data_IF_776355223416
#
_entry.id   IF_776355223416
#
_cell.length_a   1.000
_cell.length_b   1.000
_cell.length_c   1.000
_cell.angle_alpha   90.00
_cell.angle_beta   90.00
_cell.angle_gamma   90.00
#
_symmetry.space_group_name_H-M   'P 1'
#
loop_
_entity.id
_entity.type
_entity.pdbx_description
1 polymer ?
#
# COMPACT_ATOMS: atom_id res chain seq x y z
N UNK A 1 -8.24 -32.64 -28.41
CA UNK A 1 -7.59 -33.05 -27.31
C UNK A 1 -6.58 -33.10 -26.68
N UNK A 2 -5.49 -33.10 -27.82
CA UNK A 2 -4.14 -33.46 -27.65
C UNK A 2 -3.75 -31.84 -26.90
N UNK A 3 -4.37 -30.95 -27.28
CA UNK A 3 -3.74 -29.68 -26.75
C UNK A 3 -4.19 -29.37 -25.32
N UNK A 4 -5.24 -29.92 -24.97
CA UNK A 4 -5.46 -29.89 -23.71
C UNK A 4 -5.23 -31.07 -22.79
N UNK A 5 -4.03 -31.76 -23.40
CA UNK A 5 -3.76 -32.66 -22.57
C UNK A 5 -1.98 -32.14 -22.30
N UNK A 6 -1.56 -31.16 -23.53
CA UNK A 6 -0.16 -30.37 -23.05
C UNK A 6 -0.41 -29.67 -22.38
N UNK A 7 -1.89 -28.86 -21.74
CA UNK A 7 -1.92 -27.80 -21.40
C UNK A 7 -2.17 -27.98 -19.62
N UNK A 8 -2.73 -29.56 -19.53
CA UNK A 8 -2.73 -30.13 -18.49
C UNK A 8 -1.52 -30.22 -17.70
N UNK A 9 -0.43 -30.82 -18.61
CA UNK A 9 0.87 -30.78 -18.42
C UNK A 9 1.28 -30.05 -17.63
N UNK A 10 1.43 -28.54 -18.25
CA UNK A 10 2.61 -27.62 -18.07
C UNK A 10 1.76 -26.82 -16.96
N UNK A 11 0.74 -27.14 -17.08
CA UNK A 11 -0.27 -26.59 -15.60
C UNK A 11 0.30 -27.38 -14.06
N UNK A 12 0.72 -28.65 -14.45
CA UNK A 12 0.89 -29.63 -13.26
C UNK A 12 2.55 -29.30 -13.04
N UNK A 13 3.03 -29.06 -14.08
CA UNK A 13 4.59 -29.02 -14.07
C UNK A 13 5.09 -27.48 -13.37
N UNK A 14 4.00 -26.17 -13.89
CA UNK A 14 3.85 -25.21 -13.24
C UNK A 14 4.21 -25.05 -12.08
N UNK A 15 2.57 -25.71 -11.25
CA UNK A 15 2.44 -26.05 -9.85
C UNK A 15 3.22 -27.13 -8.85
N UNK A 16 3.89 -27.75 -9.35
CA UNK A 16 5.41 -28.71 -8.56
C UNK A 16 5.89 -27.57 -9.01
N UNK A 17 7.15 -27.12 -9.82
CA UNK A 17 8.05 -26.09 -9.54
C UNK A 17 7.50 -24.72 -8.41
N UNK A 18 5.95 -24.46 -8.33
CA UNK A 18 5.65 -23.77 -7.00
C UNK A 18 6.00 -24.75 -5.83
N UNK A 19 5.43 -26.01 -5.90
CA UNK A 19 5.59 -27.09 -4.18
C UNK A 19 6.89 -27.00 -4.13
N UNK A 20 7.96 -27.11 -4.91
CA UNK A 20 9.61 -27.25 -4.74
C UNK A 20 10.36 -26.13 -4.18
N UNK A 21 9.71 -25.00 -5.04
CA UNK A 21 10.11 -23.70 -4.27
C UNK A 21 10.19 -23.25 -3.29
N UNK A 22 8.62 -23.44 -2.44
CA UNK A 22 8.43 -23.60 -1.46
C UNK A 22 8.71 -24.38 -0.25
N UNK A 23 9.11 -25.86 -0.86
CA UNK A 23 9.82 -26.67 0.02
C UNK A 23 11.28 -26.08 0.24
N UNK A 24 12.51 -25.34 -0.88
CA UNK A 24 13.46 -25.25 -0.80
C UNK A 24 13.22 -24.20 0.27
N UNK A 25 12.20 -22.81 0.02
CA UNK A 25 12.59 -21.70 0.69
C UNK A 25 12.64 -21.90 2.04
N UNK A 26 11.52 -22.77 2.21
CA UNK A 26 10.92 -23.46 3.98
C UNK A 26 12.08 -23.88 4.54
N UNK A 27 13.29 -24.32 3.99
CA UNK A 27 14.27 -25.56 4.67
C UNK A 27 15.68 -24.23 4.83
N UNK A 28 15.66 -24.53 6.34
CA UNK A 28 16.97 -23.13 6.67
C UNK A 28 18.38 -23.56 5.99
N UNK A 29 18.68 -22.57 5.36
CA UNK A 29 19.88 -22.62 4.42
C UNK A 29 20.50 -21.22 4.32
N UNK A 30 21.81 -21.42 3.75
CA UNK A 30 22.72 -20.23 3.50
C UNK A 30 22.05 -19.89 2.37
N UNK A 31 22.37 -18.62 1.88
CA UNK A 31 22.14 -17.41 0.52
C UNK A 31 20.77 -17.77 -0.08
N UNK A 32 19.70 -18.39 0.31
CA UNK A 32 18.17 -18.65 0.07
C UNK A 32 17.73 -17.11 -0.60
N UNK A 33 18.25 -15.97 0.12
CA UNK A 33 18.10 -14.62 -0.51
C UNK A 33 19.00 -14.39 -1.89
N UNK A 34 20.09 -14.62 -2.07
CA UNK A 34 20.67 -14.97 -3.06
C UNK A 34 19.72 -15.29 -4.26
N UNK A 35 19.78 -16.64 -3.77
CA UNK A 35 19.05 -17.52 -4.81
C UNK A 35 17.73 -16.96 -5.05
N UNK A 36 16.81 -16.19 -4.12
CA UNK A 36 15.49 -15.57 -4.69
C UNK A 36 15.64 -14.23 -5.15
N UNK A 37 16.95 -14.07 -5.37
CA UNK A 37 17.11 -12.57 -6.39
C UNK A 37 17.79 -13.24 -7.55
N UNK A 38 18.34 -14.05 -7.81
CA UNK A 38 19.15 -14.63 -9.17
C UNK A 38 17.47 -15.40 -9.49
N UNK A 39 17.10 -15.56 -8.89
CA UNK A 39 15.46 -16.42 -9.75
C UNK A 39 14.52 -14.96 -10.05
N UNK A 40 14.38 -14.31 -9.37
CA UNK A 40 13.02 -13.10 -9.38
C UNK A 40 13.67 -11.54 -9.32
N UNK A 41 14.97 -11.11 -9.49
CA UNK A 41 15.42 -9.88 -9.37
C UNK A 41 15.02 -8.82 -10.39
N UNK A 42 15.41 -7.64 -10.46
CA UNK A 42 14.85 -6.18 -11.19
C UNK A 42 14.33 -6.95 -12.64
N UNK A 43 15.09 -7.70 -13.53
CA UNK A 43 14.46 -8.12 -14.69
C UNK A 43 14.29 -9.27 -15.06
N UNK A 44 12.47 -9.42 -14.92
CA UNK A 44 12.12 -10.84 -15.30
C UNK A 44 11.25 -11.03 -16.61
N UNK A 45 11.93 -11.90 -16.62
CA UNK A 45 10.45 -12.80 -18.20
C UNK A 45 9.35 -12.52 -17.71
N UNK A 46 8.05 -12.77 -18.63
CA UNK A 46 6.54 -12.88 -18.33
C UNK A 46 6.51 -14.16 -17.40
N UNK A 47 7.40 -15.36 -17.88
CA UNK A 47 7.20 -16.70 -17.35
C UNK A 47 7.54 -16.86 -15.55
N UNK A 48 8.96 -15.90 -15.68
CA UNK A 48 9.30 -15.96 -14.10
C UNK A 48 8.51 -15.00 -13.24
N UNK A 49 7.92 -13.78 -13.64
CA UNK A 49 6.82 -13.07 -13.32
C UNK A 49 5.57 -13.73 -12.46
N UNK A 50 5.04 -14.10 -13.62
CA UNK A 50 3.75 -15.49 -13.23
C UNK A 50 4.36 -16.50 -12.15
N UNK A 51 5.96 -17.19 -12.50
CA UNK A 51 5.73 -17.76 -11.31
C UNK A 51 6.13 -16.82 -10.09
N UNK A 52 6.86 -15.83 -10.02
CA UNK A 52 6.90 -15.19 -8.86
C UNK A 52 5.18 -15.04 -7.89
N UNK A 53 4.31 -14.49 -8.98
CA UNK A 53 3.23 -14.38 -8.31
C UNK A 53 2.24 -15.41 -8.25
N UNK A 54 2.55 -16.84 -8.69
CA UNK A 54 1.99 -17.69 -8.04
C UNK A 54 2.73 -18.68 -6.80
N UNK A 55 4.44 -18.19 -6.66
CA UNK A 55 5.05 -18.80 -5.31
C UNK A 55 4.46 -17.78 -4.36
N UNK A 56 4.25 -16.35 -4.18
CA UNK A 56 3.74 -15.71 -3.08
C UNK A 56 2.20 -15.94 -2.73
N UNK A 57 1.45 -15.87 -4.11
CA UNK A 57 -0.19 -16.22 -3.83
C UNK A 57 -0.24 -17.64 -3.23
N UNK A 58 0.45 -18.39 -3.34
CA UNK A 58 0.61 -19.73 -2.23
C UNK A 58 0.92 -19.71 -1.31
N UNK A 59 2.22 -18.45 -1.25
CA UNK A 59 3.34 -18.67 0.21
C UNK A 59 2.09 -18.04 1.18
N UNK A 60 0.90 -16.87 0.53
CA UNK A 60 0.09 -16.41 1.39
C UNK A 60 -0.96 -16.85 2.20
N UNK A 61 -1.33 -17.91 1.03
CA UNK A 61 -2.09 -19.07 1.27
C UNK A 61 -1.63 -20.09 2.61
N UNK A 62 -0.56 -20.50 2.37
CA UNK A 62 0.04 -21.18 3.01
C UNK A 62 0.89 -20.75 4.44
N UNK A 63 0.62 -19.45 4.53
CA UNK A 63 1.78 -18.57 5.69
C UNK A 63 3.27 -19.16 5.85
N UNK A 64 3.81 -19.24 4.66
CA UNK A 64 5.45 -19.50 4.38
C UNK A 64 6.14 -18.65 4.56
N UNK A 65 6.45 -18.12 5.48
CA UNK A 65 7.20 -17.00 6.21
C UNK A 65 8.48 -17.00 5.66
N UNK A 66 9.32 -17.68 5.63
CA UNK A 66 10.52 -17.35 4.39
C UNK A 66 10.21 -16.51 3.15
N UNK A 67 9.54 -17.31 2.43
CA UNK A 67 9.10 -16.62 1.19
C UNK A 67 8.56 -15.63 0.96
N UNK A 68 7.66 -15.02 1.92
CA UNK A 68 6.88 -13.99 2.41
C UNK A 68 7.77 -12.86 2.90
N UNK A 69 8.87 -13.24 3.29
CA UNK A 69 10.02 -12.68 4.03
C UNK A 69 10.77 -12.29 2.56
N UNK A 70 11.09 -12.94 1.92
CA UNK A 70 12.38 -12.80 0.82
C UNK A 70 10.92 -11.87 -0.19
N UNK A 71 10.03 -11.96 -0.45
CA UNK A 71 8.85 -11.38 -1.18
C UNK A 71 8.76 -9.65 -0.95
N UNK A 72 9.01 -9.43 0.23
CA UNK A 72 8.67 -8.39 0.62
C UNK A 72 10.03 -7.36 0.94
N UNK A 73 11.45 -7.99 0.80
CA UNK A 73 12.45 -7.61 0.45
C UNK A 73 12.19 -7.40 -1.03
N UNK A 74 12.24 -8.21 -1.79
CA UNK A 74 11.78 -8.18 -3.11
C UNK A 74 10.84 -6.73 -3.64
N UNK A 75 9.82 -7.02 -3.11
CA UNK A 75 9.30 -5.67 -3.25
C UNK A 75 9.93 -3.97 -2.94
N UNK A 76 10.30 -4.35 -1.92
CA UNK A 76 11.10 -3.11 -1.72
C UNK A 76 12.46 -2.20 -2.26
N UNK A 77 13.06 -3.64 -2.60
CA UNK A 77 14.59 -3.52 -3.96
C UNK A 77 14.11 -2.86 -5.36
N UNK A 78 12.85 -3.88 -5.70
CA UNK A 78 12.85 -3.39 -7.08
C UNK A 78 11.78 -2.44 -6.90
N UNK A 79 11.29 -1.75 -6.06
CA UNK A 79 10.33 -0.68 -6.05
C UNK A 79 8.86 -0.74 -6.26
N UNK A 80 8.53 -0.47 -5.59
CA UNK A 80 6.73 -0.51 -5.58
C UNK A 80 5.67 0.12 -7.13
N UNK A 81 6.89 0.97 -7.53
CA UNK A 81 6.31 2.48 -8.40
C UNK A 81 6.77 1.64 -10.02
N UNK A 82 7.67 0.59 -10.03
CA UNK A 82 8.11 -0.10 -11.43
C UNK A 82 6.91 -0.77 -11.69
N UNK A 83 6.65 -1.25 -13.11
CA UNK A 83 5.87 -1.76 -13.71
C UNK A 83 5.85 -2.80 -13.27
N UNK A 84 7.15 -4.03 -13.12
CA UNK A 84 7.67 -5.13 -12.58
C UNK A 84 6.71 -5.11 -11.44
N UNK A 85 7.06 -4.76 -10.73
CA UNK A 85 6.19 -4.89 -9.30
C UNK A 85 4.61 -4.79 -9.21
N UNK A 86 4.34 -3.46 -9.68
CA UNK A 86 2.95 -3.14 -10.43
C UNK A 86 2.05 -4.59 -10.79
N UNK A 87 2.52 -4.88 -12.16
CA UNK A 87 2.35 -6.21 -12.49
C UNK A 87 2.00 -7.26 -11.29
N UNK A 88 3.11 -7.39 -10.71
CA UNK A 88 3.19 -9.09 -9.75
C UNK A 88 1.82 -8.24 -8.44
N UNK A 89 1.86 -7.19 -8.26
CA UNK A 89 1.31 -7.10 -7.30
C UNK A 89 0.01 -6.74 -7.39
N UNK A 90 -0.23 -6.86 -8.52
CA UNK A 90 -1.55 -6.45 -9.11
C UNK A 90 -2.50 -8.11 -9.19
N UNK A 91 -1.42 -9.07 -9.69
CA UNK A 91 -1.87 -10.34 -9.53
C UNK A 91 -2.14 -11.25 -8.11
N UNK A 92 -0.89 -10.69 -7.63
CA UNK A 92 -1.17 -11.23 -5.97
C UNK A 92 -2.52 -10.70 -5.58
N UNK A 93 -2.93 -9.20 -5.49
CA UNK A 93 -4.03 -8.75 -4.89
C UNK A 93 -5.55 -9.41 -5.60
N UNK A 94 -5.42 -9.79 -6.89
CA UNK A 94 -6.45 -10.29 -7.09
C UNK A 94 -6.64 -11.80 -6.85
N UNK A 95 -5.55 -12.37 -6.87
CA UNK A 95 -5.74 -14.04 -6.00
C UNK A 95 -5.86 -13.64 -4.68
N UNK A 96 -5.67 -12.73 -3.92
CA UNK A 96 -5.78 -12.38 -2.87
C UNK A 96 -7.27 -12.25 -2.41
N UNK A 97 -7.53 -11.17 -3.38
CA UNK A 97 -9.72 -11.14 -3.08
C UNK A 97 -10.39 -12.50 -3.84
N UNK A 98 -9.70 -13.25 -4.68
CA UNK A 98 -10.69 -14.19 -5.38
C UNK A 98 -10.48 -15.84 -3.93
N UNK A 99 -9.31 -15.56 -3.31
CA UNK A 99 -9.22 -16.69 -1.83
C UNK A 99 -9.80 -16.07 -0.49
N UNK A 100 -10.18 -14.61 -0.51
CA UNK A 100 -10.40 -14.02 0.68
C UNK A 100 -11.76 -15.16 1.48
N UNK A 101 -12.21 -15.47 0.92
CA UNK A 101 -13.43 -16.24 1.76
C UNK A 101 -12.69 -17.54 2.31
N UNK A 102 -12.22 -18.42 2.29
CA UNK A 102 -11.75 -19.86 2.88
C UNK A 102 -10.50 -19.62 4.04
N UNK A 103 -9.47 -18.68 3.22
CA UNK A 103 -8.48 -18.24 3.81
C UNK A 103 -8.13 -16.84 5.11
N UNK A 104 -9.40 -16.25 5.25
CA UNK A 104 -9.48 -15.11 5.83
C UNK A 104 -8.54 -15.06 7.59
N UNK A 105 -8.40 -16.01 7.69
CA UNK A 105 -7.85 -15.98 9.21
C UNK A 105 -6.06 -16.12 9.44
N UNK A 106 -5.84 -16.73 8.23
CA UNK A 106 -4.58 -16.75 7.60
C UNK A 106 -4.59 -15.30 7.08
N UNK A 107 -5.03 -14.54 6.39
CA UNK A 107 -4.38 -13.40 5.56
C UNK A 107 -4.22 -12.61 7.43
N UNK A 108 -5.05 -12.24 7.93
CA UNK A 108 -5.60 -11.44 9.21
C UNK A 108 -3.91 -11.63 9.79
N UNK A 109 -3.79 -12.87 10.13
CA UNK A 109 -2.34 -12.92 10.53
C UNK A 109 -1.45 -12.65 10.07
N UNK A 110 -1.07 -12.58 8.79
CA UNK A 110 -0.13 -12.11 8.12
C UNK A 110 0.76 -10.70 8.79
N UNK A 111 -0.06 -9.64 9.15
CA UNK A 111 0.26 -8.29 9.80
C UNK A 111 1.16 -8.80 11.25
N UNK A 112 1.19 -9.81 11.54
CA UNK A 112 1.63 -10.47 12.66
C UNK A 112 2.69 -11.08 12.34
N UNK A 113 2.67 -12.20 11.82
CA UNK A 113 3.55 -13.51 11.40
C UNK A 113 4.83 -12.82 10.80
N UNK A 114 4.17 -11.51 9.86
CA UNK A 114 5.79 -11.50 8.40
C UNK A 114 5.21 -9.71 7.82
N UNK A 115 4.81 -8.89 9.21
CA UNK A 115 4.76 -7.46 8.98
C UNK A 115 5.84 -6.71 8.02
N UNK A 116 6.67 -6.75 7.84
CA UNK A 116 7.15 -6.37 6.66
C UNK A 116 6.74 -7.06 5.07
N UNK A 117 6.56 -7.73 5.38
CA UNK A 117 5.92 -8.51 3.93
C UNK A 117 4.31 -7.32 3.83
N UNK A 118 3.75 -7.68 5.08
CA UNK A 118 2.26 -6.90 5.19
C UNK A 118 2.39 -5.42 4.81
N UNK A 119 3.24 -4.71 5.02
CA UNK A 119 3.53 -3.04 4.68
C UNK A 119 3.71 -3.23 3.44
N UNK A 120 4.80 -3.86 2.96
CA UNK A 120 5.26 -3.55 1.52
C UNK A 120 3.78 -3.72 0.26
N UNK A 121 3.19 -4.36 1.01
CA UNK A 121 2.14 -5.51 0.20
C UNK A 121 0.89 -3.88 0.19
N UNK A 122 0.63 -3.66 1.46
CA UNK A 122 -0.17 -2.49 1.29
C UNK A 122 0.20 -1.23 0.54
N UNK A 123 1.10 -0.80 0.39
CA UNK A 123 1.54 0.24 -0.32
C UNK A 123 1.60 0.10 -1.70
N UNK A 124 2.23 -0.93 -2.00
CA UNK A 124 2.41 -1.46 -3.20
C UNK A 124 0.90 -1.53 -4.02
N UNK A 125 -0.34 -2.23 -3.28
CA UNK A 125 -1.39 -2.38 -3.52
C UNK A 125 -2.12 -1.08 -3.91
N UNK A 126 -1.97 0.27 -2.54
CA UNK A 126 -2.26 1.64 -2.43
C UNK A 126 -1.95 2.49 -3.75
N UNK A 127 -0.35 1.86 -4.21
CA UNK A 127 -0.39 2.61 -5.14
C UNK A 127 -1.12 2.36 -6.34
N UNK A 128 -1.72 1.17 -6.81
CA UNK A 128 -2.69 0.73 -8.06
C UNK A 128 -3.78 1.58 -8.20
N UNK A 129 -4.50 1.73 -6.88
CA UNK A 129 -5.55 2.19 -6.72
C UNK A 129 -5.84 3.78 -6.19
N UNK A 130 -6.62 4.51 -6.68
CA UNK A 130 -7.08 6.08 -6.07
C UNK A 130 -5.94 6.78 -6.70
N UNK A 131 -5.39 6.47 -7.12
CA UNK A 131 -3.71 6.90 -8.14
C UNK A 131 -3.92 7.65 -9.96
N UNK A 132 -4.65 8.87 -9.83
CA UNK A 132 -4.40 9.32 -11.07
C UNK A 132 -3.61 9.36 -11.95
N UNK A 133 -2.24 9.15 -11.40
CA UNK A 133 -1.26 8.67 -12.69
C UNK A 133 -1.29 7.47 -13.18
N UNK A 134 -1.64 6.42 -12.80
CA UNK A 134 -1.58 5.25 -13.39
C UNK A 134 -3.25 4.85 -13.64
N UNK A 135 -4.39 5.49 -13.99
CA UNK A 135 -5.65 5.86 -15.15
C UNK A 135 -6.21 6.89 -15.09
N UNK A 136 -6.56 7.03 -16.02
CA UNK A 136 -7.16 8.49 -16.79
C UNK A 136 -8.63 9.23 -15.65
N UNK A 137 -8.96 7.90 -14.73
CA UNK A 137 -9.71 8.28 -13.43
C UNK A 137 -9.65 7.31 -12.24
N UNK A 138 -10.00 7.51 -11.20
CA UNK A 138 -9.61 7.41 -9.38
C UNK A 138 -10.43 5.85 -9.77
N UNK A 139 -9.91 4.62 -9.80
CA UNK A 139 -10.50 3.47 -9.72
C UNK A 139 -10.09 3.05 -7.95
N UNK A 140 -11.62 2.89 -7.77
CA UNK A 140 -10.96 2.43 -6.37
C UNK A 140 -10.78 0.88 -6.21
N UNK A 141 -10.04 0.76 -4.78
CA UNK A 141 -9.93 -0.76 -4.63
C UNK A 141 -10.66 -1.67 -4.42
N UNK A 142 -10.68 -2.74 -4.37
CA UNK A 142 -11.57 -4.08 -3.98
C UNK A 142 -11.91 -4.41 -2.52
N UNK A 143 -13.26 -4.43 -2.73
CA UNK A 143 -13.88 -4.12 -0.58
C UNK A 143 -12.81 -4.70 0.25
N UNK A 144 -12.73 -6.24 -0.41
CA UNK A 144 -12.18 -7.41 0.82
C UNK A 144 -10.78 -6.97 0.89
N UNK A 145 -9.85 -6.09 0.05
CA UNK A 145 -8.70 -5.85 0.13
C UNK A 145 -8.77 -4.43 1.68
N UNK A 146 -9.76 -3.79 1.29
CA UNK A 146 -9.92 -2.41 2.27
C UNK A 146 -10.36 -3.07 3.80
N UNK A 147 -10.71 -4.11 3.43
CA UNK A 147 -11.54 -5.01 4.64
C UNK A 147 -10.08 -5.31 5.72
N UNK A 148 -9.43 -6.40 4.82
CA UNK A 148 -8.21 -6.82 5.52
C UNK A 148 -7.10 -5.97 5.80
N UNK A 149 -7.22 -4.36 4.79
CA UNK A 149 -6.13 -3.95 5.43
C UNK A 149 -6.42 -2.67 6.43
N UNK A 150 -7.34 -2.57 6.91
CA UNK A 150 -8.58 -1.95 7.73
C UNK A 150 -7.79 -2.95 9.15
N UNK A 151 -8.55 -4.36 9.09
CA UNK A 151 -7.94 -5.25 9.98
C UNK A 151 -6.61 -4.95 10.86
N UNK A 152 -5.69 -5.09 9.49
CA UNK A 152 -4.52 -5.06 9.73
C UNK A 152 -3.96 -4.18 10.36
N UNK A 153 -4.33 -2.80 9.92
CA UNK A 153 -4.00 -1.36 10.56
C UNK A 153 -5.00 -1.18 12.00
N UNK A 154 -5.66 -1.91 12.53
CA UNK A 154 -6.22 -1.63 13.61
C UNK A 154 -5.68 -3.08 14.25
N UNK A 155 -5.28 -3.66 14.50
CA UNK A 155 -4.93 -4.66 15.68
C UNK A 155 -3.64 -4.33 15.75
N UNK A 156 -2.45 -4.06 14.63
CA UNK A 156 -1.29 -4.15 14.96
C UNK A 156 -0.54 -2.81 14.41
N UNK A 157 -0.99 -2.04 14.41
CA UNK A 157 -1.02 -0.54 13.41
C UNK A 157 0.77 -0.27 13.56
N UNK A 158 1.29 -0.31 15.49
CA UNK A 158 2.90 0.04 15.38
C UNK A 158 3.59 -0.88 15.02
N UNK A 159 3.38 -2.24 14.79
CA UNK A 159 4.89 -3.48 14.06
C UNK A 159 4.48 -3.23 12.92
N UNK A 160 3.29 -3.13 12.15
CA UNK A 160 3.29 -2.43 10.28
C UNK A 160 4.04 -1.62 10.19
N UNK A 161 4.28 -0.34 10.81
CA UNK A 161 4.48 1.46 10.76
C UNK A 161 6.36 1.30 10.81
N UNK A 162 6.76 0.48 12.11
CA UNK A 162 8.13 -0.11 12.00
C UNK A 162 8.55 -0.99 11.79
N UNK A 163 7.74 -1.84 11.29
CA UNK A 163 8.59 -2.86 10.42
C UNK A 163 9.98 -2.66 10.36
N UNK A 164 11.27 -3.05 10.77
CA UNK A 164 12.13 -3.02 10.10
C UNK A 164 12.74 -3.49 8.55
N UNK A 165 13.38 -2.92 7.93
CA UNK A 165 13.86 -3.81 7.10
C UNK A 165 14.16 -4.94 7.13
N UNK A 166 14.09 -5.91 6.46
CA UNK A 166 14.71 -7.22 6.08
C UNK A 166 16.37 -7.21 6.50
N UNK A 167 16.99 -7.61 8.05
CA UNK A 167 17.95 -7.16 8.34
C UNK A 167 18.51 -8.46 7.15
N UNK A 168 18.24 -9.28 6.60
CA UNK A 168 18.66 -10.67 6.08
C UNK A 168 18.23 -10.37 4.92
N UNK A 169 18.28 -10.43 3.34
CA UNK A 169 17.86 -10.60 2.05
C UNK A 169 18.35 -9.74 1.19
N UNK A 170 19.07 -9.02 1.41
CA UNK A 170 19.81 -8.62 0.60
C UNK A 170 21.58 -9.20 -0.27
N UNK A 171 21.82 -8.89 -1.49
CA UNK A 171 22.44 -9.68 -2.31
C UNK A 171 24.00 -8.87 -1.37
N UNK A 172 24.75 -9.20 -1.51
CA UNK A 172 25.71 -8.80 -0.96
C UNK A 172 26.71 -7.50 -1.56
N UNK A 173 26.78 -6.35 -1.12
CA UNK A 173 27.14 -4.91 -1.82
C UNK A 173 25.68 -4.31 -1.97
N UNK A 174 24.84 -4.88 -2.17
CA UNK A 174 23.16 -4.24 -2.19
C UNK A 174 22.69 -3.36 -1.09
N UNK A 175 21.99 -2.00 -1.59
CA UNK A 175 21.70 -1.20 -0.21
C UNK A 175 20.02 -1.51 -0.49
N UNK A 176 19.64 -1.64 0.83
CA UNK A 176 17.98 -1.68 0.89
C UNK A 176 17.55 0.04 0.74
N UNK A 177 16.65 -0.40 -0.52
CA UNK A 177 15.78 0.79 -1.20
C UNK A 177 14.88 1.33 0.57
N UNK A 178 14.37 2.25 0.50
CA UNK A 178 13.83 3.52 1.64
C UNK A 178 12.73 2.41 1.84
N UNK A 179 12.52 2.65 3.58
CA UNK A 179 11.20 1.97 4.16
C UNK A 179 10.15 3.16 3.95
N UNK A 180 8.96 2.34 2.85
CA UNK A 180 7.74 4.03 2.81
C UNK A 180 6.86 3.14 4.01
N UNK A 181 6.42 3.69 4.71
CA UNK A 181 5.02 3.81 5.56
C UNK A 181 4.00 3.21 4.86
N UNK A 182 3.67 2.62 5.19
CA UNK A 182 1.48 2.44 4.78
C UNK A 182 0.83 3.55 4.57
N UNK A 183 0.84 4.20 5.61
CA UNK A 183 0.16 5.52 6.11
C UNK A 183 -0.11 6.18 5.04
N UNK A 184 0.70 7.03 4.84
CA UNK A 184 0.69 8.15 3.41
C UNK A 184 -0.22 7.40 2.26
N UNK A 185 0.01 6.33 1.75
CA UNK A 185 -0.68 6.18 0.83
C UNK A 185 -2.13 5.05 1.17
N UNK A 186 -2.47 4.60 2.49
CA UNK A 186 -3.94 4.21 2.97
C UNK A 186 -4.61 5.75 2.77
N UNK A 187 -4.02 6.53 3.69
CA UNK A 187 -4.63 8.41 3.48
C UNK A 187 -4.92 8.49 2.08
N UNK A 188 -4.28 8.55 1.12
CA UNK A 188 -4.18 8.89 0.37
C UNK A 188 -6.07 8.41 -0.23
N UNK A 189 -6.53 7.06 -0.07
CA UNK A 189 -7.47 6.15 -0.36
C UNK A 189 -8.86 6.83 0.53
N UNK A 190 -8.20 6.93 1.78
CA UNK A 190 -9.65 7.68 3.07
C UNK A 190 -9.84 8.83 2.56
N UNK A 191 -8.89 9.29 2.37
CA UNK A 191 -8.79 11.12 1.62
C UNK A 191 -9.85 11.06 0.28
N UNK A 192 -9.33 10.73 -0.61
CA UNK A 192 -9.88 10.63 -1.76
C UNK A 192 -11.19 9.61 -1.94
N UNK A 193 -11.38 8.85 -1.54
CA UNK A 193 -12.45 7.84 -1.51
C UNK A 193 -13.68 8.16 -2.06
N UNK A 194 -14.29 9.50 -1.17
CA UNK A 194 -15.63 10.21 -1.27
C UNK A 194 -15.85 10.63 -2.60
N UNK A 195 -14.90 10.77 -3.73
CA UNK A 195 -14.53 11.05 -4.71
C UNK A 195 -15.18 9.85 -5.95
N UNK A 196 -15.43 8.38 -5.16
CA UNK A 196 -15.48 7.16 -5.78
C UNK A 196 -16.07 6.64 -5.30
N UNK A 197 -16.79 6.92 -3.87
CA UNK A 197 -17.26 5.82 -3.10
C UNK A 197 -17.61 6.32 -1.78
N UNK A 198 -18.93 5.73 -1.55
CA UNK A 198 -19.40 6.33 -0.30
C UNK A 198 -19.02 4.77 0.83
N UNK A 199 -18.68 4.17 0.66
CA UNK A 199 -18.58 2.98 1.36
C UNK A 199 -18.11 3.17 2.98
N UNK A 200 -18.84 2.75 3.98
CA UNK A 200 -18.90 2.85 5.79
C UNK A 200 -17.32 1.81 5.50
N UNK A 201 -16.47 1.23 4.79
CA UNK A 201 -15.15 0.67 5.05
C UNK A 201 -14.17 1.84 5.58
N UNK A 202 -14.03 2.54 4.08
CA UNK A 202 -13.36 3.72 4.48
C UNK A 202 -12.95 4.89 5.58
N UNK A 203 -14.39 4.95 5.86
CA UNK A 203 -14.68 5.48 7.52
C UNK A 203 -13.79 4.72 8.46
N UNK A 204 -13.87 3.40 8.69
CA UNK A 204 -13.20 2.98 9.47
C UNK A 204 -11.85 2.98 9.40
N UNK A 205 -11.14 2.49 8.44
CA UNK A 205 -10.11 2.86 7.74
C UNK A 205 -9.01 4.11 8.29
N UNK A 206 -9.94 5.20 7.49
CA UNK A 206 -9.76 6.41 8.40
C UNK A 206 -9.53 6.57 9.77
N UNK A 207 -10.59 6.52 10.69
CA UNK A 207 -10.50 6.57 12.11
C UNK A 207 -9.22 6.06 12.09
N UNK A 208 -9.03 4.63 11.61
CA UNK A 208 -7.93 3.13 12.22
C UNK A 208 -6.53 4.18 11.90
N UNK A 209 -6.32 5.16 10.48
CA UNK A 209 -5.23 5.71 10.19
C UNK A 209 -4.95 6.81 11.23
N UNK A 210 -5.97 7.46 11.70
CA UNK A 210 -5.88 8.73 12.25
C UNK A 210 -5.17 8.25 13.53
N UNK A 211 -5.53 7.59 14.29
CA UNK A 211 -5.27 6.99 15.75
C UNK A 211 -3.89 6.40 15.59
N UNK A 212 -3.96 5.40 14.39
CA UNK A 212 -2.30 4.72 14.04
C UNK A 212 -1.27 5.92 14.04
N UNK A 213 -1.22 7.48 13.41
CA UNK A 213 -0.51 8.74 13.16
C UNK A 213 0.27 9.09 14.36
N UNK A 214 -0.95 8.94 15.20
CA UNK A 214 -0.44 9.15 16.98
C UNK A 214 0.15 8.53 17.74
N UNK A 215 -0.21 6.95 17.77
CA UNK A 215 0.41 6.21 18.51
C UNK A 215 2.03 6.15 17.69
N UNK A 216 2.01 5.71 16.87
CA UNK A 216 3.46 5.99 15.73
C UNK A 216 4.25 7.03 16.50
N UNK A 217 3.77 8.23 16.52
CA UNK A 217 4.30 9.14 17.09
C UNK A 217 4.94 8.93 18.58
N UNK A 218 4.10 8.33 19.33
CA UNK A 218 4.82 8.14 20.67
C UNK A 218 6.01 7.32 20.75
N UNK A 219 6.01 6.10 20.00
CA UNK A 219 6.51 5.16 20.08
C UNK A 219 8.24 5.65 19.30
N UNK A 220 7.84 6.29 18.40
CA UNK A 220 9.11 7.11 17.32
C UNK A 220 8.87 8.25 16.40
N UNK A 221 9.56 9.29 17.31
CA UNK A 221 9.61 10.33 16.91
C UNK A 221 10.16 11.26 15.45
N UNK A 222 10.72 9.98 14.73
CA UNK A 222 10.93 9.91 13.25
C UNK A 222 9.86 10.33 12.49
N UNK A 223 10.07 10.76 11.01
CA UNK A 223 8.82 11.24 10.55
C UNK A 223 7.68 10.45 9.89
N UNK A 224 6.93 9.87 10.22
CA UNK A 224 6.16 9.10 9.33
C UNK A 224 5.51 9.09 8.05
N UNK A 225 5.34 10.49 7.37
CA UNK A 225 4.84 10.92 6.48
C UNK A 225 5.15 11.52 5.78
N UNK A 226 5.63 11.04 4.62
CA UNK A 226 6.83 11.90 3.67
C UNK A 226 5.63 12.86 2.61
N UNK A 227 6.20 14.72 2.45
CA UNK A 227 5.19 15.57 2.18
C UNK A 227 4.84 14.92 0.65
N UNK A 228 5.94 14.49 0.19
CA UNK A 228 5.70 13.96 -1.15
C UNK A 228 4.33 12.90 -1.76
N UNK A 229 4.12 12.66 -0.69
CA UNK A 229 2.87 11.74 -0.50
C UNK A 229 1.55 12.56 -0.34
N UNK A 230 1.78 13.24 0.69
CA UNK A 230 0.44 14.24 0.73
C UNK A 230 0.30 15.08 -0.29
N UNK A 231 1.30 15.69 -0.89
CA UNK A 231 1.36 16.39 -2.15
C UNK A 231 0.41 15.83 -3.30
N UNK A 232 0.69 14.24 -3.37
CA UNK A 232 -0.33 13.72 -4.18
C UNK A 232 -1.71 13.59 -3.81
N UNK A 233 -1.71 14.04 -2.73
CA UNK A 233 -3.21 14.06 -2.36
C UNK A 233 -3.99 15.42 -2.72
N UNK A 234 -3.31 16.39 -2.71
CA UNK A 234 -3.67 17.95 -3.34
C UNK A 234 -3.68 17.83 -4.70
N UNK A 235 -2.80 17.43 -5.26
CA UNK A 235 -3.29 17.17 -6.58
C UNK A 235 -4.06 16.93 -7.22
N UNK A 236 -4.56 15.98 -6.60
CA UNK A 236 -6.13 14.88 -7.29
C UNK A 236 -6.96 15.57 -6.96
N UNK A 237 -6.72 16.29 -5.58
CA UNK A 237 -7.89 17.53 -5.10
C UNK A 237 -8.19 18.30 -6.27
N UNK A 238 -6.77 18.94 -6.86
CA UNK A 238 -7.12 20.23 -7.42
C UNK A 238 -7.58 19.71 -8.76
N UNK A 239 -6.83 18.26 -9.79
CA UNK A 239 -7.43 17.44 -10.80
C UNK A 239 -9.15 17.53 -10.64
N UNK A 240 -9.55 17.30 -9.37
CA UNK A 240 -11.08 17.00 -8.96
C UNK A 240 -11.42 18.17 -8.92
N UNK A 241 -10.96 19.30 -9.13
CA UNK A 241 -11.62 20.85 -9.02
C UNK A 241 -11.62 21.34 -10.44
N UNK A 242 -10.93 21.54 -11.02
CA UNK A 242 -10.41 21.82 -12.58
C UNK A 242 -11.91 20.89 -13.61
N UNK A 243 -12.30 19.58 -12.73
CA UNK A 243 -13.19 19.07 -13.52
C UNK A 243 -14.66 19.36 -12.99
N UNK A 244 -14.62 19.74 -12.05
CA UNK A 244 -16.23 20.44 -10.71
C UNK A 244 -16.21 21.82 -11.99
N UNK A 245 -15.02 22.55 -11.87
CA UNK A 245 -15.23 24.12 -12.42
C UNK A 245 -15.39 23.56 -14.03
N UNK A 246 -15.22 22.88 -15.29
CA UNK A 246 -15.65 22.12 -16.56
C UNK A 246 -17.07 21.88 -16.36
N UNK A 247 -17.66 21.58 -15.31
CA UNK A 247 -19.07 21.06 -15.25
C UNK A 247 -19.77 22.14 -14.58
N UNK A 248 -19.37 23.40 -14.22
CA UNK A 248 -19.96 24.28 -13.98
C UNK A 248 -20.90 24.00 -12.04
N UNK A 249 -19.97 23.42 -11.45
CA UNK A 249 -19.84 22.70 -9.89
C UNK A 249 -19.45 23.33 -9.01
N UNK A 250 -19.87 24.11 -8.46
CA UNK A 250 -18.31 24.89 -7.42
C UNK A 250 -18.11 23.88 -6.38
N UNK A 251 -16.34 23.82 -6.06
CA UNK A 251 -16.50 23.01 -5.11
C UNK A 251 -17.12 23.05 -3.54
N UNK A 252 -17.40 24.23 -3.03
CA UNK A 252 -18.57 24.38 -1.94
C UNK A 252 -19.85 23.54 -1.88
N UNK A 253 -20.45 23.08 -3.16
CA UNK A 253 -21.68 22.39 -3.00
C UNK A 253 -21.75 21.17 -3.23
N UNK A 254 -20.17 20.86 -3.41
CA UNK A 254 -19.77 19.26 -3.88
C UNK A 254 -19.98 18.32 -3.10
N UNK A 255 -20.47 17.46 -2.32
CA UNK A 255 -20.39 16.89 -0.77
C UNK A 255 -19.40 15.93 -1.02
N UNK A 256 -18.89 15.23 -2.42
CA UNK A 256 -17.66 14.31 -1.97
C UNK A 256 -16.53 15.20 -1.76
N UNK A 257 -16.35 16.50 -2.61
CA UNK A 257 -15.24 17.37 -2.21
C UNK A 257 -15.03 17.51 -0.85
N UNK A 258 -16.33 17.88 0.13
CA UNK A 258 -16.45 18.42 1.27
C UNK A 258 -15.87 17.26 2.09
N UNK A 259 -16.23 16.26 1.89
CA UNK A 259 -15.94 14.93 2.75
C UNK A 259 -14.26 14.61 2.48
N UNK A 260 -13.98 14.54 1.09
CA UNK A 260 -12.34 14.67 1.10
C UNK A 260 -11.40 15.70 1.73
N UNK A 261 -12.66 17.00 1.73
CA UNK A 261 -11.73 17.89 2.62
C UNK A 261 -11.62 17.66 3.89
N UNK A 262 -12.62 17.70 4.40
CA UNK A 262 -12.50 17.05 6.01
C UNK A 262 -11.36 15.85 6.42
N UNK A 263 -11.75 15.13 5.88
CA UNK A 263 -10.75 14.08 5.95
C UNK A 263 -9.16 14.25 5.59
N UNK A 264 -8.89 15.06 4.76
CA UNK A 264 -7.72 15.71 4.44
C UNK A 264 -6.98 16.50 6.01
N UNK A 265 -7.84 17.17 6.07
CA UNK A 265 -7.80 18.56 7.24
C UNK A 265 -7.56 18.00 8.40
N UNK A 266 -8.31 16.99 9.03
CA UNK A 266 -8.33 15.64 10.20
C UNK A 266 -6.91 15.25 9.83
N UNK A 267 -6.54 14.00 9.23
CA UNK A 267 -5.28 13.74 8.50
C UNK A 267 -3.43 14.55 8.97
N UNK A 268 -4.11 15.89 8.27
CA UNK A 268 -3.12 17.38 8.32
C UNK A 268 -2.62 17.45 9.50
N UNK A 269 -3.75 17.44 10.66
CA UNK A 269 -4.08 18.74 12.06
C UNK A 269 -3.47 17.38 12.82
N UNK A 270 -3.98 16.26 12.75
CA UNK A 270 -3.21 14.98 13.43
C UNK A 270 -1.62 14.64 12.96
N UNK A 271 -1.46 14.40 11.62
CA UNK A 271 -0.49 14.76 11.30
C UNK A 271 0.65 15.78 11.81
N UNK A 272 0.23 17.30 12.06
CA UNK A 272 1.48 18.20 12.49
C UNK A 272 1.18 18.28 14.10
N UNK A 273 0.19 17.64 14.35
CA UNK A 273 0.22 17.91 16.30
C UNK A 273 1.00 16.59 16.71
N UNK A 274 1.17 15.41 16.44
CA UNK A 274 2.16 14.32 16.14
C UNK A 274 3.45 14.49 15.76
N UNK A 275 4.14 15.36 15.49
CA UNK A 275 5.04 16.26 14.44
C UNK A 275 5.51 14.99 13.38
N UNK A 276 4.54 14.31 12.78
CA UNK A 276 4.80 13.12 11.72
C UNK A 276 5.52 13.78 10.31
N UNK A 277 5.32 14.94 10.07
CA UNK A 277 5.25 15.84 9.26
C UNK A 277 6.87 16.67 8.97
N UNK A 278 7.91 16.90 8.68
CA UNK A 278 9.23 16.87 8.92
C UNK A 278 9.43 18.63 8.40
N UNK A 279 8.89 19.27 7.41
CA UNK A 279 8.79 20.16 6.68
C UNK A 279 7.58 20.49 5.94
N UNK A 280 6.54 20.99 7.08
CA UNK A 280 5.31 21.76 7.20
C UNK A 280 4.79 22.87 5.85
N UNK A 281 6.28 23.59 5.61
CA UNK A 281 5.54 24.78 4.70
C UNK A 281 4.87 24.12 3.04
N UNK A 282 5.84 23.13 2.09
CA UNK A 282 5.48 22.99 0.98
C UNK A 282 3.78 22.73 0.94
N UNK A 283 3.36 21.52 1.89
CA UNK A 283 2.32 20.91 2.53
C UNK A 283 1.21 22.27 2.26
N UNK A 284 1.68 23.04 3.50
CA UNK A 284 0.57 23.88 3.73
C UNK A 284 0.45 25.32 3.04
N UNK A 285 1.64 25.41 1.87
CA UNK A 285 1.51 26.23 0.60
C UNK A 285 0.44 26.09 -0.27
N UNK A 286 0.91 24.53 -0.89
CA UNK A 286 -0.01 23.89 -1.54
C UNK A 286 -1.75 23.97 -1.44
N UNK A 287 -1.76 23.10 0.01
CA UNK A 287 -3.11 23.10 0.55
C UNK A 287 -4.09 24.85 0.21
N UNK A 288 -3.39 25.65 0.71
CA UNK A 288 -3.90 26.88 0.28
C UNK A 288 -4.35 27.45 -0.92
N UNK A 289 -4.12 26.41 -1.92
CA UNK A 289 -4.52 26.59 -3.39
C UNK A 289 -5.52 25.65 -3.91
N UNK A 290 -5.98 24.95 -2.88
CA UNK A 290 -7.27 24.24 -2.72
C UNK A 290 -8.54 25.22 -2.80
N UNK A 291 -9.65 25.21 -3.30
CA UNK A 291 -11.00 25.66 -2.99
C UNK A 291 -10.85 25.86 -1.23
N UNK A 292 -11.61 27.29 -0.12
CA UNK A 292 -11.10 27.46 1.07
C UNK A 292 -12.28 26.10 2.11
N UNK A 293 -11.86 25.95 2.85
CA UNK A 293 -12.42 25.13 2.97
C UNK A 293 -12.41 25.15 4.86
N UNK A 294 -13.55 25.30 5.77
CA UNK A 294 -13.67 26.07 6.96
C UNK A 294 -12.14 24.86 7.94
N UNK A 295 -12.68 23.96 8.33
CA UNK A 295 -11.66 22.82 9.26
C UNK A 295 -9.80 23.32 8.56
N UNK A 296 -10.02 23.05 7.55
CA UNK A 296 -8.56 23.36 7.07
C UNK A 296 -7.61 24.90 7.12
N UNK A 297 -8.60 25.88 7.18
CA UNK A 297 -8.31 26.97 7.39
C UNK A 297 -7.66 27.33 9.01
N UNK A 298 -8.75 26.57 10.13
CA UNK A 298 -8.36 26.34 11.13
C UNK A 298 -7.14 25.43 11.54
N UNK A 299 -6.73 24.63 10.81
CA UNK A 299 -5.38 23.84 11.20
C UNK A 299 -4.26 24.91 10.05
N UNK A 300 -4.48 25.61 9.23
CA UNK A 300 -3.96 26.67 8.83
C UNK A 300 -2.92 27.78 9.58
N UNK A 301 -4.06 28.17 10.41
CA UNK A 301 -4.18 29.39 11.42
C UNK A 301 -3.39 29.09 12.85
N UNK A 302 -3.80 27.98 12.77
CA UNK A 302 -3.07 27.06 14.58
C UNK A 302 -1.19 26.89 14.15
N UNK A 303 -0.87 26.85 12.86
CA UNK A 303 0.20 27.04 12.44
C UNK A 303 1.19 27.91 12.50
N UNK A 304 0.89 29.18 12.03
CA UNK A 304 1.36 30.36 12.55
C UNK A 304 1.53 30.99 14.08
N UNK A 305 0.63 30.19 14.71
CA UNK A 305 1.05 30.58 16.30
C UNK A 305 1.62 29.90 16.85
N UNK A 306 2.82 28.73 16.42
CA UNK A 306 3.69 27.80 16.84
C UNK A 306 5.08 27.91 16.49
#
# INVERSE_FOLDING_TARGET
MEADARSRWLFMQEYQLTVALIEFFSKPGPRRDDIFHALFGSKLSPRRSSQLVKLVSTAVSASVVPVLTAAGAWLQQVGYKSTLSQEVTKQIAADFTLHSLPAREKLEQLSMIVPHFAARFMVAVADLYLNEKRSAGLTPPPEALLDVFTEWMTENPTVICQAPPPGVGLPAGATPGPFVNPLASLLRWTVLAPLVSQGAAYSKLHLSLLTTIQQVATVNKKTVLPNRELMQIVKSLQSYCARLRARKVKPEHDDAYQRSMARFAQAVQIALCSKCIANRYPLLAAVKLLPPFKLMSIVISSQKRR
#
